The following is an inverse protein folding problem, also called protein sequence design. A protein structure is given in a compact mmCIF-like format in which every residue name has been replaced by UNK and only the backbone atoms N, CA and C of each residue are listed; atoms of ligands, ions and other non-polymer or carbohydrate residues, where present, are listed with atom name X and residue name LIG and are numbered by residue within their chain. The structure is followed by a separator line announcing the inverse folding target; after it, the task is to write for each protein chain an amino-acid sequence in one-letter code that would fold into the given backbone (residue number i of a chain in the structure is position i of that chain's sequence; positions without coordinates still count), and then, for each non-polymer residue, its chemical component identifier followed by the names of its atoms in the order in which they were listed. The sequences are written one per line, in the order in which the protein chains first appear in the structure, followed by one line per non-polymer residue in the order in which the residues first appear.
data_IF_757735287781
#
_entry.id   IF_757735287781
#
_cell.length_a   1.000
_cell.length_b   1.000
_cell.length_c   1.000
_cell.angle_alpha   90.00
_cell.angle_beta   90.00
_cell.angle_gamma   90.00
#
_symmetry.space_group_name_H-M   'P 1'
#
loop_
_entity.id
_entity.type
_entity.pdbx_description
1 polymer ?
#
# COMPACT_ATOMS: atom_id res chain seq x y z
N UNK A 1 -10.38 6.62 -6.74
CA UNK A 1 -11.29 6.17 -6.54
C UNK A 1 -12.09 6.12 -5.56
N UNK A 2 -13.19 6.37 -4.87
CA UNK A 2 -13.91 6.25 -3.89
C UNK A 2 -14.90 5.10 -3.22
N UNK A 3 -14.55 4.58 -2.26
CA UNK A 3 -15.59 3.08 -1.64
C UNK A 3 -16.01 3.76 -0.26
N UNK A 4 -17.51 4.09 -0.77
CA UNK A 4 -18.16 4.62 0.36
C UNK A 4 -18.87 3.47 0.67
N UNK A 5 -18.62 2.29 1.59
CA UNK A 5 -19.43 1.06 2.41
C UNK A 5 -19.27 0.18 1.51
N UNK A 6 -18.54 0.27 -0.13
CA UNK A 6 -19.12 -0.79 -0.84
C UNK A 6 -18.20 -2.55 -0.46
N UNK A 7 -17.78 -1.98 0.55
CA UNK A 7 -16.60 -3.06 0.70
C UNK A 7 -17.33 -4.16 1.88
N UNK A 8 -18.57 -2.88 2.97
CA UNK A 8 -18.96 -3.95 3.75
C UNK A 8 -20.01 -4.66 3.55
N UNK A 9 -20.53 -4.37 2.17
CA UNK A 9 -21.79 -5.17 1.64
C UNK A 9 -21.81 -6.08 0.58
N UNK A 10 -20.09 -6.04 0.10
CA UNK A 10 -20.24 -6.88 -0.84
C UNK A 10 -19.69 -8.51 -0.39
N UNK A 11 -20.41 -9.31 -1.74
CA UNK A 11 -19.90 -10.87 -1.35
C UNK A 11 -18.81 -11.20 -1.41
N UNK A 12 -17.97 -10.24 -1.92
CA UNK A 12 -16.23 -11.13 -2.64
C UNK A 12 -15.68 -9.12 -2.16
N UNK A 13 -15.28 -8.84 -1.34
CA UNK A 13 -14.43 -7.54 -1.39
C UNK A 13 -13.48 -7.85 -1.90
N UNK A 14 -12.31 -8.93 -1.57
CA UNK A 14 -11.28 -9.00 -2.59
C UNK A 14 -11.57 -9.01 -4.17
N UNK A 15 -12.61 -9.40 -4.47
CA UNK A 15 -12.93 -9.04 -6.38
C UNK A 15 -12.64 -7.59 -6.37
N UNK A 16 -13.69 -7.15 -6.00
CA UNK A 16 -13.72 -5.59 -5.27
C UNK A 16 -12.32 -4.64 -5.88
N UNK A 17 -11.57 -5.32 -4.81
CA UNK A 17 -10.60 -4.48 -4.57
C UNK A 17 -9.43 -4.67 -5.69
N UNK A 18 -9.20 -6.12 -6.31
CA UNK A 18 -8.20 -6.59 -7.31
C UNK A 18 -8.86 -5.90 -8.54
N UNK A 19 -10.03 -5.71 -8.92
CA UNK A 19 -10.77 -4.87 -9.98
C UNK A 19 -10.32 -3.54 -10.35
N UNK A 20 -10.33 -2.83 -9.05
CA UNK A 20 -10.26 -1.07 -9.10
C UNK A 20 -8.37 -1.32 -9.00
N UNK A 21 -7.66 -2.55 -8.25
CA UNK A 21 -5.91 -2.34 -8.62
C UNK A 21 -5.85 -2.33 -10.02
N UNK A 22 -6.38 -2.81 -10.92
CA UNK A 22 -6.46 -2.99 -12.75
C UNK A 22 -7.06 -1.48 -13.21
N UNK A 23 -8.16 -0.78 -12.12
CA UNK A 23 -8.34 -0.03 -13.00
C UNK A 23 -7.69 1.60 -12.52
N UNK A 24 -7.12 1.53 -11.80
CA UNK A 24 -6.57 2.83 -11.02
C UNK A 24 -5.25 2.82 -11.96
N UNK A 25 -5.03 4.02 -12.50
CA UNK A 25 -4.04 4.40 -12.93
C UNK A 25 -2.62 4.40 -11.55
N UNK A 26 -1.54 4.03 -12.23
CA UNK A 26 -0.12 4.75 -11.31
C UNK A 26 -0.37 6.00 -10.93
N UNK A 27 0.18 5.81 -9.04
CA UNK A 27 -0.19 6.98 -8.27
C UNK A 27 -1.23 6.95 -7.82
N UNK A 28 -2.33 6.75 -8.16
CA UNK A 28 -3.55 7.18 -8.01
C UNK A 28 -4.04 6.62 -6.62
N UNK A 29 -5.21 7.81 -6.33
CA UNK A 29 -5.26 7.38 -5.24
C UNK A 29 -6.98 6.98 -4.83
N UNK A 30 -6.81 5.74 -3.72
CA UNK A 30 -8.27 5.37 -3.75
C UNK A 30 -8.36 5.68 -1.95
N UNK A 31 -9.80 5.61 -1.90
CA UNK A 31 -10.49 6.38 -0.58
C UNK A 31 -11.48 5.46 -0.70
N UNK A 32 -11.57 4.76 1.06
CA UNK A 32 -12.33 3.34 1.40
C UNK A 32 -12.82 4.17 2.88
N UNK A 33 -14.43 4.13 2.48
CA UNK A 33 -14.47 4.30 4.42
C UNK A 33 -15.88 3.24 4.51
N UNK A 34 -15.48 2.22 5.40
CA UNK A 34 -16.47 1.31 6.38
C UNK A 34 -16.74 1.64 7.47
N UNK A 35 -17.68 0.45 8.51
CA UNK A 35 -17.66 0.42 9.25
C UNK A 35 -16.77 0.05 10.30
N UNK A 36 -16.57 0.36 11.19
CA UNK A 36 -15.69 -0.01 12.61
C UNK A 36 -16.08 -1.14 13.56
N UNK A 37 -15.86 -2.35 13.16
CA UNK A 37 -16.26 -3.40 13.99
C UNK A 37 -16.21 -3.49 15.53
N UNK A 38 -15.00 -2.62 16.07
CA UNK A 38 -14.76 -2.00 17.32
C UNK A 38 -16.03 -0.87 17.63
N UNK A 39 -16.69 -0.55 17.00
CA UNK A 39 -17.26 0.60 17.70
C UNK A 39 -18.77 0.12 18.32
N UNK A 40 -19.05 1.48 18.96
CA UNK A 40 -20.37 1.22 19.92
C UNK A 40 -21.30 0.67 18.97
N UNK A 41 -21.58 1.17 17.70
CA UNK A 41 -22.77 0.34 16.57
C UNK A 41 -22.05 -1.32 16.17
N UNK A 42 -21.14 -1.85 16.02
CA UNK A 42 -20.03 -2.90 15.88
C UNK A 42 -20.64 -3.51 17.20
N UNK A 43 -20.50 -3.40 18.31
CA UNK A 43 -20.95 -3.59 19.66
C UNK A 43 -22.51 -4.25 19.32
N UNK A 44 -23.16 -3.05 19.76
CA UNK A 44 -24.80 -3.10 19.55
C UNK A 44 -25.14 -4.29 18.54
N UNK A 45 -24.59 -3.62 17.52
CA UNK A 45 -25.07 -5.59 16.56
C UNK A 45 -25.30 -6.80 17.14
N UNK A 46 -23.63 -6.78 17.70
CA UNK A 46 -23.47 -8.18 18.51
C UNK A 46 -24.45 -8.73 19.56
N UNK A 47 -24.92 -7.75 20.44
CA UNK A 47 -25.97 -8.17 21.57
C UNK A 47 -27.01 -7.71 21.17
N UNK A 48 -27.64 -6.88 19.50
CA UNK A 48 -29.01 -6.45 20.12
C UNK A 48 -29.43 -7.35 18.29
N UNK A 49 -29.95 -8.19 18.68
CA UNK A 49 -30.84 -8.85 17.62
C UNK A 49 -31.91 -8.58 16.63
N UNK A 50 -31.72 -7.44 16.71
CA UNK A 50 -32.59 -7.01 15.77
C UNK A 50 -32.69 -7.09 14.12
N UNK A 51 -33.12 -8.20 13.25
CA UNK A 51 -33.06 -8.83 12.32
C UNK A 51 -33.23 -7.80 11.02
N UNK A 52 -34.04 -6.99 11.29
CA UNK A 52 -34.54 -5.15 10.25
C UNK A 52 -33.90 -4.45 10.16
N UNK A 53 -32.57 -4.32 10.53
CA UNK A 53 -31.32 -3.21 10.18
C UNK A 53 -30.61 -3.92 8.87
N UNK A 54 -30.51 -3.02 8.34
CA UNK A 54 -29.46 -3.02 6.89
C UNK A 54 -28.18 -3.80 7.40
N UNK A 55 -27.87 -2.96 8.93
CA UNK A 55 -26.99 -2.84 9.32
C UNK A 55 -26.20 -4.82 9.57
N UNK A 56 -27.71 -5.65 9.68
CA UNK A 56 -27.21 -7.18 10.14
C UNK A 56 -26.55 -7.68 8.64
N UNK A 57 -26.99 -7.25 7.32
CA UNK A 57 -26.33 -7.72 6.05
C UNK A 57 -24.76 -6.89 5.80
N UNK A 58 -24.16 -5.93 6.52
CA UNK A 58 -23.28 -5.45 6.12
C UNK A 58 -21.92 -6.46 7.08
N UNK A 59 -21.10 -6.83 6.32
CA UNK A 59 -19.60 -7.17 7.11
C UNK A 59 -18.67 -6.09 7.52
N UNK A 60 -18.44 -6.19 8.45
CA UNK A 60 -17.44 -4.88 8.88
C UNK A 60 -16.65 -5.38 9.34
N UNK A 61 -15.58 -4.82 8.50
CA UNK A 61 -13.77 -5.49 8.01
C UNK A 61 -13.21 -3.99 9.20
N UNK A 62 -11.80 -4.94 10.00
CA UNK A 62 -11.22 -4.51 10.85
C UNK A 62 -10.92 -3.09 10.06
N UNK A 63 -9.85 -2.04 10.28
CA UNK A 63 -8.40 -1.50 9.43
C UNK A 63 -7.40 -2.14 9.24
N UNK A 64 -6.10 -3.11 10.07
CA UNK A 64 -5.41 -3.96 10.08
C UNK A 64 -5.93 -4.64 8.75
N UNK A 65 -7.19 -5.46 8.83
CA UNK A 65 -7.68 -6.50 7.65
C UNK A 65 -7.37 -5.62 6.42
N UNK A 66 -7.93 -4.56 6.60
CA UNK A 66 -8.24 -3.49 4.96
C UNK A 66 -6.69 -3.33 4.48
N UNK A 67 -5.49 -2.61 5.43
CA UNK A 67 -4.32 -2.50 5.27
C UNK A 67 -3.95 -3.33 4.76
N UNK A 68 -4.13 -4.86 5.64
CA UNK A 68 -3.16 -5.75 4.41
C UNK A 68 -3.62 -6.21 3.42
N UNK A 69 -4.68 -6.29 2.91
CA UNK A 69 -5.11 -6.65 1.63
C UNK A 69 -4.74 -5.54 0.58
N UNK A 70 -4.76 -3.78 1.00
CA UNK A 70 -4.50 -2.86 0.08
C UNK A 70 -2.75 -3.01 -0.23
N UNK A 71 -1.62 -3.60 1.05
CA UNK A 71 -0.77 -3.78 0.82
C UNK A 71 -0.05 -5.32 -0.15
N UNK A 72 -1.17 -5.59 -0.04
CA UNK A 72 -1.08 -6.99 -1.12
C UNK A 72 -0.93 -7.01 -2.52
N UNK A 73 -1.87 -6.05 -2.87
CA UNK A 73 -2.34 -4.85 -3.80
C UNK A 73 -1.40 -4.04 -4.17
N UNK A 74 -0.14 -3.59 -3.71
CA UNK A 74 0.88 -2.76 -3.68
C UNK A 74 0.33 -1.19 -3.87
N UNK A 75 -0.84 -1.30 -2.75
CA UNK A 75 -1.42 0.12 -2.40
C UNK A 75 -0.25 0.78 -0.90
N UNK A 76 0.02 2.00 -0.80
CA UNK A 76 0.48 2.43 0.31
C UNK A 76 -0.63 3.01 1.23
N UNK A 77 -1.02 2.74 2.14
CA UNK A 77 -2.06 3.62 3.43
C UNK A 77 -1.31 4.98 3.53
N UNK A 78 -1.72 6.13 3.21
CA UNK A 78 -0.89 7.64 3.55
C UNK A 78 -1.79 7.85 4.63
N UNK A 79 -3.02 7.35 4.79
CA UNK A 79 -3.81 7.95 5.79
C UNK A 79 -4.99 7.48 6.52
N UNK A 80 -5.04 7.27 7.69
CA UNK A 80 -6.16 6.58 8.05
C UNK A 80 -6.95 7.74 9.13
N UNK A 81 -8.38 7.91 9.37
CA UNK A 81 -9.31 9.09 9.79
C UNK A 81 -10.02 7.88 10.43
N UNK A 82 -10.59 8.37 11.83
CA UNK A 82 -11.56 7.78 12.30
C UNK A 82 -12.56 8.81 12.69
N UNK A 83 -13.92 8.67 12.11
CA UNK A 83 -14.82 9.68 12.49
C UNK A 83 -15.92 8.83 13.40
N UNK A 84 -16.87 9.79 14.40
CA UNK A 84 -17.73 9.37 15.58
C UNK A 84 -19.02 9.46 14.37
N UNK A 85 -19.74 8.51 13.99
CA UNK A 85 -21.40 8.85 13.39
C UNK A 85 -21.99 9.60 14.23
N UNK A 86 -22.12 10.71 14.34
CA UNK A 86 -23.00 11.01 15.75
C UNK A 86 -24.72 11.68 15.17
N UNK A 87 -24.83 11.34 13.83
CA UNK A 87 -26.49 11.41 13.07
C UNK A 87 -26.83 9.89 13.34
N UNK A 88 -26.36 8.79 13.44
CA UNK A 88 -27.03 7.95 13.71
C UNK A 88 -27.57 7.76 15.32
N UNK A 89 -26.95 8.19 15.98
CA UNK A 89 -26.62 8.18 17.63
C UNK A 89 -27.62 9.80 18.09
N UNK A 90 -29.03 9.99 17.52
CA UNK A 90 -30.06 11.13 17.84
C UNK A 90 -30.62 10.77 19.06
N UNK A 91 -30.09 10.27 20.58
CA UNK A 91 -30.18 9.85 21.16
C UNK A 91 -29.23 10.78 22.33
N UNK A 92 -29.66 12.27 22.32
CA UNK A 92 -29.27 13.23 23.28
C UNK A 92 -27.73 13.45 23.47
N UNK A 93 -26.79 14.13 23.01
CA UNK A 93 -25.77 14.50 22.79
C UNK A 93 -24.92 14.84 24.75
N UNK A 94 -26.30 15.08 25.65
CA UNK A 94 -26.30 14.80 27.06
C UNK A 94 -25.28 13.55 27.79
N UNK A 95 -25.53 12.79 27.15
CA UNK A 95 -24.67 11.68 27.95
C UNK A 95 -23.12 11.77 28.17
N UNK A 96 -23.16 11.93 29.23
CA UNK A 96 -21.34 12.62 29.73
C UNK A 96 -20.31 11.19 29.41
N UNK A 97 -21.24 10.34 29.81
CA UNK A 97 -20.27 8.94 29.21
C UNK A 97 -19.86 9.21 27.62
N UNK A 98 -20.86 9.16 26.63
CA UNK A 98 -20.54 9.34 25.11
C UNK A 98 -19.49 10.28 25.41
N UNK A 99 -19.44 11.20 25.68
CA UNK A 99 -18.38 12.50 25.15
C UNK A 99 -16.63 11.70 26.31
N UNK A 100 -16.97 11.44 27.22
CA UNK A 100 -15.77 10.38 27.56
C UNK A 100 -15.18 9.21 26.92
N UNK A 101 -16.27 8.49 26.75
CA UNK A 101 -15.37 7.35 25.49
C UNK A 101 -15.18 7.92 24.24
N UNK A 102 -15.54 9.17 24.04
CA UNK A 102 -14.87 10.17 22.68
C UNK A 102 -14.11 10.97 22.40
N UNK A 103 -13.19 10.96 24.27
CA UNK A 103 -12.08 11.58 24.06
C UNK A 103 -11.26 10.47 24.57
N UNK A 104 -11.52 8.84 25.16
CA UNK A 104 -10.51 8.56 25.34
C UNK A 104 -10.77 7.36 24.63
N UNK A 105 -11.05 6.66 23.33
CA UNK A 105 -11.28 5.66 23.05
C UNK A 105 -11.57 6.53 21.27
N UNK A 106 -10.60 6.91 20.83
CA UNK A 106 -10.98 7.66 19.39
C UNK A 106 -11.42 6.14 18.04
N UNK A 107 -10.49 5.09 18.60
CA UNK A 107 -10.68 4.11 17.89
C UNK A 107 -12.41 3.43 17.98
N UNK A 108 -13.30 3.64 18.88
CA UNK A 108 -14.60 3.63 19.22
C UNK A 108 -15.29 4.15 18.07
N UNK A 109 -14.96 4.67 17.45
CA UNK A 109 -15.46 5.66 16.13
C UNK A 109 -16.36 4.73 15.27
N UNK A 110 -17.32 4.88 14.94
CA UNK A 110 -18.25 4.12 14.35
C UNK A 110 -18.21 3.52 12.65
N UNK A 111 -17.46 5.08 12.34
CA UNK A 111 -16.46 4.84 10.66
C UNK A 111 -15.39 5.08 10.35
N UNK A 112 -14.83 4.22 9.75
CA UNK A 112 -13.32 5.13 9.39
C UNK A 112 -13.07 5.27 8.06
N UNK A 113 -12.28 6.07 7.60
CA UNK A 113 -11.23 6.37 6.39
C UNK A 113 -9.94 6.32 6.01
N UNK A 114 -9.96 5.22 5.11
CA UNK A 114 -8.38 5.14 4.49
C UNK A 114 -8.08 5.33 3.64
N UNK A 115 -7.35 6.30 2.94
CA UNK A 115 -6.55 6.74 2.24
C UNK A 115 -5.64 5.98 1.73
N UNK A 116 -5.57 5.44 0.75
CA UNK A 116 -4.27 4.41 -0.68
C UNK A 116 -3.48 5.10 -1.07
N UNK A 117 -2.70 5.06 -1.97
CA UNK A 117 -1.81 5.12 -3.23
C UNK A 117 -1.73 4.26 -3.79
N UNK A 118 -1.62 4.06 -4.43
CA UNK A 118 -1.08 2.85 -5.82
C UNK A 118 0.00 3.25 -5.65
N UNK A 119 1.31 2.68 -5.62
CA UNK A 119 3.05 2.52 -5.46
C UNK A 119 3.26 1.65 -7.03
N UNK A 120 3.42 2.49 -8.35
CA UNK A 120 4.24 1.71 -8.81
C UNK A 120 5.78 2.00 -8.44
N UNK A 121 6.01 0.88 -8.02
CA UNK A 121 7.53 0.79 -8.16
C UNK A 121 8.16 1.05 -9.75
N UNK A 122 8.85 2.29 -10.40
CA UNK A 122 9.12 2.62 -11.21
C UNK A 122 10.54 1.43 -11.64
N UNK A 123 9.95 0.22 -12.93
CA UNK A 123 10.94 -0.62 -13.28
C UNK A 123 12.22 0.31 -13.56
N UNK A 124 12.76 1.22 -12.72
CA UNK A 124 14.31 1.91 -13.47
C UNK A 124 15.63 0.78 -13.65
N UNK A 125 15.33 0.06 -14.91
CA UNK A 125 16.59 -0.46 -15.20
C UNK A 125 17.98 -0.37 -14.91
N UNK A 126 18.26 -0.98 -13.24
CA UNK A 126 19.71 -0.38 -13.70
C UNK A 126 20.27 -1.03 -14.42
N UNK A 127 20.65 -0.06 -15.08
CA UNK A 127 21.98 -0.14 -16.38
C UNK A 127 23.16 -0.68 -15.37
N UNK A 128 23.00 -2.03 -15.86
CA UNK A 128 24.87 -2.79 -14.75
C UNK A 128 25.81 -1.59 -15.64
N UNK A 129 26.58 -1.19 -14.60
CA UNK A 129 27.82 -1.01 -14.66
C UNK A 129 28.70 -1.61 -15.36
N UNK A 130 28.95 -2.30 -15.99
CA UNK A 130 29.68 -3.10 -16.71
C UNK A 130 30.72 -2.33 -17.61
N UNK A 131 32.08 -1.73 -16.44
CA UNK A 131 32.96 -1.42 -16.65
C UNK A 131 33.87 -2.46 -17.29
N UNK A 132 33.66 -2.66 -18.68
CA UNK A 132 34.45 -3.74 -19.21
C UNK A 132 35.82 -2.83 -19.43
N UNK A 133 36.90 -3.01 -17.99
CA UNK A 133 37.87 -2.17 -17.90
C UNK A 133 38.90 -3.46 -19.41
N UNK A 134 39.38 -3.01 -20.52
CA UNK A 134 39.87 -3.53 -21.66
C UNK A 134 41.13 -3.79 -20.54
N UNK A 135 41.37 -4.76 -19.69
CA UNK A 135 43.24 -5.12 -19.66
C UNK A 135 43.04 -5.64 -20.55
N UNK A 136 43.96 -4.91 -21.74
CA UNK A 136 44.43 -4.99 -22.57
C UNK A 136 46.25 -4.50 -22.18
N UNK A 137 46.87 -5.65 -21.13
CA UNK A 137 48.03 -5.70 -21.36
C UNK A 137 48.80 -6.29 -22.43
N UNK A 138 49.16 -4.73 -23.23
CA UNK A 138 50.07 -5.07 -24.41
C UNK A 138 51.33 -5.47 -24.20
N UNK A 139 50.98 -6.74 -24.60
CA UNK A 139 52.53 -7.82 -24.31
C UNK A 139 53.45 -7.27 -25.55
N UNK A 140 54.43 -6.14 -24.86
CA UNK A 140 55.03 -5.91 -25.93
C UNK A 140 56.02 -7.08 -26.20
N UNK A 141 55.96 -7.35 -27.54
CA UNK A 141 56.82 -8.21 -28.52
C UNK A 141 58.09 -7.72 -28.78
N UNK A 142 59.01 -7.58 -27.61
CA UNK A 142 60.60 -7.50 -27.85
C UNK A 142 61.10 -8.03 -29.25
N UNK A 143 61.09 -7.75 -30.16
CA UNK A 143 61.68 -8.20 -30.86
C UNK A 143 63.13 -7.89 -30.49
N UNK A 144 64.17 -8.54 -30.31
CA UNK A 144 65.82 -8.66 -30.10
C UNK A 144 66.14 -8.87 -31.73
N UNK A 145 66.34 -7.67 -32.60
CA UNK A 145 67.30 -7.82 -33.51
C UNK A 145 68.37 -8.33 -33.15
N UNK A 146 69.01 -9.39 -33.58
CA UNK A 146 70.24 -9.91 -33.40
C UNK A 146 71.37 -9.25 -34.33
N UNK A 147 72.30 -8.68 -34.04
CA UNK A 147 73.57 -8.08 -34.85
C UNK A 147 74.15 -8.95 -36.32
N UNK A 148 73.82 -8.49 -37.33
CA UNK A 148 75.11 -8.91 -37.78
C UNK A 148 76.29 -8.28 -38.19
N UNK A 149 77.13 -8.95 -37.56
CA UNK A 149 78.47 -8.43 -37.85
C UNK A 149 79.18 -9.04 -39.44
N UNK A 150 79.25 -7.11 -40.01
CA UNK A 150 80.14 -6.85 -40.94
C UNK A 150 81.49 -6.77 -40.88
N UNK A 151 82.24 -8.07 -41.24
CA UNK A 151 83.48 -8.02 -41.26
C UNK A 151 83.79 -6.97 -42.14
N UNK A 152 84.94 -6.29 -42.47
CA UNK A 152 85.88 -5.41 -42.91
C UNK A 152 87.18 -5.94 -43.60
N UNK A 153 86.73 -5.73 -44.99
CA UNK A 153 88.11 -6.39 -45.48
C UNK A 153 88.79 -4.89 -45.36
N UNK A 154 90.57 -5.51 -45.19
CA UNK A 154 91.93 -4.75 -45.24
C UNK A 154 91.66 -4.70 -47.27
N UNK A 155 92.49 -3.26 -47.47
CA UNK A 155 93.71 -3.04 -47.97
C UNK A 155 93.45 -1.68 -48.35
#
# INVERSE_FOLDING_TARGET
FVLAHELDFAQDPHQILREIDRAIMPDGDLVIVGFNPLSLTGLRKLFWFNRQSLLHEARFFSVPRIKDWLHLLGFEVTQVKYRPYSKLFTARPDNIIVRWCQRFLPHLASVYIIVAKKRTVPLSPIKPKWQLQPKFSAVGASIRAGGLNSEKPQN
#
